data_IF_467082077946
#
_entry.id   IF_467082077946
#
_cell.length_a   1.000
_cell.length_b   1.000
_cell.length_c   1.000
_cell.angle_alpha   90.00
_cell.angle_beta   90.00
_cell.angle_gamma   90.00
#
_symmetry.space_group_name_H-M   'P 1'
#
loop_
_entity.id
_entity.type
_entity.pdbx_description
1 polymer ?
#
# COMPACT_ATOMS: atom_id res chain seq x y z
N UNK A 1 -15.27 17.21 -6.59
CA UNK A 1 -15.96 17.39 -5.49
C UNK A 1 -15.38 16.38 -4.28
N UNK A 2 -15.26 16.78 -2.69
CA UNK A 2 -14.48 16.42 -2.01
C UNK A 2 -15.88 15.61 -1.48
N UNK A 3 -15.71 14.18 -1.76
CA UNK A 3 -16.61 13.74 -0.98
C UNK A 3 -16.53 13.58 0.71
N UNK A 4 -17.23 14.17 1.23
CA UNK A 4 -18.03 14.59 2.04
C UNK A 4 -18.86 15.63 2.36
N UNK A 5 -20.13 15.26 3.12
CA UNK A 5 -20.75 16.24 3.53
C UNK A 5 -20.16 17.08 3.44
N UNK A 6 -20.49 18.77 3.06
CA UNK A 6 -20.26 19.93 3.39
C UNK A 6 -20.06 20.47 4.52
N UNK A 7 -21.36 20.15 5.79
CA UNK A 7 -21.50 19.88 7.18
C UNK A 7 -19.70 19.49 7.85
N UNK A 8 -19.12 18.39 7.36
CA UNK A 8 -17.82 17.84 7.74
C UNK A 8 -16.71 18.97 7.80
N UNK A 9 -17.12 19.82 7.00
CA UNK A 9 -15.70 20.81 6.88
C UNK A 9 -16.11 22.34 8.11
N UNK A 10 -17.28 22.00 8.73
CA UNK A 10 -17.18 22.71 9.76
C UNK A 10 -16.92 22.06 11.29
N UNK A 11 -16.21 21.12 10.98
CA UNK A 11 -15.41 20.44 12.23
C UNK A 11 -13.82 19.97 12.05
N UNK A 12 -13.38 20.88 11.32
CA UNK A 12 -11.84 21.43 11.54
C UNK A 12 -11.70 22.52 12.49
N UNK A 13 -10.99 22.02 13.44
CA UNK A 13 -10.29 22.97 14.56
C UNK A 13 -9.94 24.15 13.80
N UNK A 14 -10.52 25.56 14.23
CA UNK A 14 -10.27 26.71 13.79
C UNK A 14 -8.71 27.14 14.04
N UNK A 15 -7.81 27.48 13.13
CA UNK A 15 -6.90 27.59 13.22
C UNK A 15 -5.61 26.78 13.39
N UNK A 16 -5.46 25.87 12.74
CA UNK A 16 -3.91 24.77 12.50
C UNK A 16 -4.05 23.83 11.82
N UNK A 17 -5.36 23.41 10.66
CA UNK A 17 -5.38 22.82 9.84
C UNK A 17 -4.20 22.72 8.71
N UNK A 18 -3.77 21.79 7.99
CA UNK A 18 -2.61 21.57 7.08
C UNK A 18 -3.22 20.41 6.01
N UNK A 19 -3.68 20.92 4.78
CA UNK A 19 -3.99 20.37 3.14
C UNK A 19 -2.74 20.20 2.93
N UNK A 20 -3.19 18.50 2.33
CA UNK A 20 -2.04 17.80 0.85
C UNK A 20 -3.36 17.92 -0.17
N UNK A 21 -3.11 18.89 -1.01
CA UNK A 21 -3.51 18.48 -2.55
C UNK A 21 -2.72 18.98 -3.78
N UNK A 22 -3.26 18.53 -4.54
CA UNK A 22 -2.89 18.67 -6.02
C UNK A 22 -3.99 20.17 -6.59
N UNK A 23 -4.66 20.20 -6.14
CA UNK A 23 -5.43 21.38 -6.65
C UNK A 23 -7.09 21.25 -6.04
N UNK A 24 -7.78 21.97 -7.03
CA UNK A 24 -9.51 21.51 -7.21
C UNK A 24 -9.93 22.60 -6.04
N UNK A 25 -11.19 22.16 -5.62
CA UNK A 25 -11.94 22.65 -4.56
C UNK A 25 -11.06 23.00 -3.13
N UNK A 26 -10.52 21.98 -2.55
CA UNK A 26 -9.86 22.40 -1.37
C UNK A 26 -8.46 22.88 -1.59
N UNK A 27 -8.13 23.54 -2.89
CA UNK A 27 -7.28 24.77 -2.79
C UNK A 27 -7.83 25.94 -2.47
N UNK A 28 -8.78 26.00 -3.58
CA UNK A 28 -9.56 26.90 -3.30
C UNK A 28 -10.02 27.81 -2.44
N UNK A 29 -10.20 26.68 -1.34
CA UNK A 29 -11.04 26.50 0.02
C UNK A 29 -9.79 26.83 0.84
N UNK A 30 -8.82 26.40 0.97
CA UNK A 30 -7.50 26.93 1.50
C UNK A 30 -7.31 28.10 1.41
N UNK A 31 -7.10 28.59 0.32
CA UNK A 31 -6.93 30.26 0.05
C UNK A 31 -7.59 31.24 0.03
N UNK A 32 -9.12 31.07 -0.11
CA UNK A 32 -10.03 31.63 0.34
C UNK A 32 -9.66 31.81 1.91
N UNK A 33 -9.83 30.79 2.45
CA UNK A 33 -9.81 31.26 3.59
C UNK A 33 -8.33 31.13 5.00
N UNK A 34 -7.14 31.48 3.85
CA UNK A 34 -5.97 32.00 4.39
C UNK A 34 -5.79 30.61 5.04
N UNK A 35 -5.85 29.01 4.84
CA UNK A 35 -5.33 27.90 5.63
C UNK A 35 -4.26 27.70 5.43
N UNK A 36 -3.25 27.34 5.90
CA UNK A 36 -2.15 26.25 5.70
C UNK A 36 -2.36 25.30 5.01
N UNK A 37 -1.79 25.12 3.55
CA UNK A 37 -1.56 23.70 2.78
C UNK A 37 -0.11 24.18 2.14
N UNK A 38 -0.01 22.39 1.51
CA UNK A 38 0.82 22.30 0.70
C UNK A 38 0.22 22.01 -0.84
N UNK A 39 0.97 22.31 -1.58
CA UNK A 39 0.68 21.67 -3.35
C UNK A 39 1.54 20.63 -3.93
N UNK A 40 0.92 19.99 -3.75
CA UNK A 40 1.71 18.32 -4.50
C UNK A 40 2.05 17.97 -6.06
N UNK A 41 2.48 17.72 -7.23
CA UNK A 41 2.02 17.87 -8.31
C UNK A 41 0.63 16.67 -8.39
N UNK A 42 0.09 17.37 -9.53
CA UNK A 42 -1.38 16.43 -10.04
C UNK A 42 -0.54 16.41 -11.53
N UNK A 43 -2.37 15.74 -11.77
CA UNK A 43 -2.07 15.05 -13.19
C UNK A 43 -1.54 13.51 -13.48
N UNK A 44 -1.08 12.97 -12.64
CA UNK A 44 -1.24 11.64 -12.03
C UNK A 44 -2.30 10.84 -11.35
N UNK A 45 -2.71 9.43 -11.11
CA UNK A 45 -3.49 8.40 -10.50
C UNK A 45 -2.99 8.61 -8.89
N UNK A 46 -3.80 8.74 -8.34
CA UNK A 46 -2.78 9.30 -6.22
C UNK A 46 -2.29 7.83 -6.11
N UNK A 47 -2.23 7.03 -6.44
CA UNK A 47 -1.37 5.64 -6.05
C UNK A 47 -0.51 5.39 -6.82
N UNK A 48 -0.02 6.33 -7.80
CA UNK A 48 1.52 6.51 -8.57
C UNK A 48 2.19 7.79 -7.84
N UNK A 49 1.72 8.30 -6.87
CA UNK A 49 2.05 9.81 -6.57
C UNK A 49 2.25 9.68 -4.57
N UNK A 50 2.43 8.36 -4.13
CA UNK A 50 2.67 7.98 -2.75
C UNK A 50 3.88 8.53 -2.24
N UNK A 51 5.03 9.63 -3.05
CA UNK A 51 6.13 9.86 -2.76
C UNK A 51 6.08 10.91 -2.20
N UNK A 52 5.04 11.54 -3.06
CA UNK A 52 4.79 13.27 -3.03
C UNK A 52 4.21 13.48 -1.21
N UNK A 53 2.97 12.60 -1.49
CA UNK A 53 1.92 12.74 -0.13
C UNK A 53 2.65 12.36 0.75
N UNK A 54 3.53 11.31 1.36
CA UNK A 54 3.91 10.29 2.49
C UNK A 54 4.95 11.20 2.85
N UNK A 55 6.00 11.61 2.00
CA UNK A 55 7.14 12.62 2.01
C UNK A 55 6.66 14.04 3.02
N UNK A 56 6.07 14.87 2.28
CA UNK A 56 5.04 15.92 3.34
C UNK A 56 4.44 15.64 4.31
N UNK A 57 3.59 14.25 4.68
CA UNK A 57 3.04 13.91 5.61
C UNK A 57 4.13 13.73 7.08
N UNK A 58 5.28 13.16 6.64
CA UNK A 58 6.86 13.10 7.39
C UNK A 58 6.97 14.57 8.20
N UNK A 59 6.79 15.71 7.24
CA UNK A 59 7.45 17.05 7.25
C UNK A 59 6.53 17.70 7.98
N UNK A 60 5.05 17.88 7.92
CA UNK A 60 3.57 18.08 9.26
C UNK A 60 4.03 17.28 10.45
N UNK A 61 3.81 16.48 10.20
CA UNK A 61 4.36 15.36 11.35
C UNK A 61 5.43 15.83 12.08
N UNK A 62 6.33 16.00 11.57
CA UNK A 62 7.69 16.69 12.72
C UNK A 62 7.36 17.86 12.78
N UNK A 63 6.87 19.05 11.99
CA UNK A 63 6.66 21.01 12.33
C UNK A 63 5.92 20.32 13.43
N UNK A 64 4.94 19.61 13.65
CA UNK A 64 3.79 19.44 15.02
C UNK A 64 4.28 18.82 16.13
N UNK A 65 5.96 18.23 15.88
CA UNK A 65 6.84 17.62 16.72
C UNK A 65 6.16 16.20 16.94
N UNK A 66 5.03 15.87 16.39
CA UNK A 66 4.50 14.88 17.00
C UNK A 66 5.58 13.26 15.87
N UNK A 67 6.46 13.58 15.66
CA UNK A 67 7.19 12.80 15.12
C UNK A 67 8.75 13.59 15.37
N UNK A 68 9.99 12.62 15.49
CA UNK A 68 11.69 13.81 15.35
C UNK A 68 11.66 13.81 13.66
N UNK A 69 12.73 14.66 13.89
CA UNK A 69 13.52 14.81 12.48
C UNK A 69 14.37 13.55 11.38
N UNK A 70 14.47 12.38 12.81
CA UNK A 70 15.63 11.40 12.18
C UNK A 70 14.55 10.94 10.65
N UNK A 71 13.25 11.20 10.33
CA UNK A 71 12.81 10.55 9.57
C UNK A 71 13.37 10.99 8.10
N UNK A 72 13.99 12.12 7.66
CA UNK A 72 14.88 12.72 7.02
C UNK A 72 16.28 12.00 6.50
N UNK A 73 16.93 11.72 6.88
CA UNK A 73 17.70 10.46 6.93
C UNK A 73 17.76 8.99 6.66
N UNK A 74 16.19 8.06 7.32
CA UNK A 74 15.75 7.22 6.42
C UNK A 74 15.49 6.95 5.20
N UNK A 75 14.50 8.57 4.94
CA UNK A 75 14.21 8.26 3.64
C UNK A 75 15.16 8.71 2.71
N UNK A 76 16.25 9.51 2.58
CA UNK A 76 17.84 9.48 1.88
C UNK A 76 17.91 8.11 1.84
N UNK A 77 18.39 7.00 3.28
CA UNK A 77 18.74 5.69 3.28
C UNK A 77 18.11 5.05 1.94
N UNK A 78 16.66 5.22 2.53
CA UNK A 78 15.91 4.26 1.56
C UNK A 78 15.97 4.61 0.09
N UNK A 79 16.27 5.71 -0.47
CA UNK A 79 16.35 5.89 -1.39
C UNK A 79 17.49 5.51 -2.14
N UNK A 80 18.74 5.73 -1.60
CA UNK A 80 19.73 4.58 -2.07
C UNK A 80 19.48 3.25 -1.79
N UNK A 81 18.86 2.83 -0.93
CA UNK A 81 18.45 1.49 -1.24
C UNK A 81 18.00 0.59 -2.35
N UNK A 82 16.75 1.55 -2.88
CA UNK A 82 15.91 1.45 -3.72
C UNK A 82 16.92 1.52 -4.76
N UNK A 83 17.72 2.45 -5.08
CA UNK A 83 18.45 2.27 -6.39
C UNK A 83 19.69 1.22 -6.41
N UNK A 84 19.74 0.85 -5.56
CA UNK A 84 20.95 0.34 -5.69
C UNK A 84 19.61 -1.54 -5.92
N UNK A 85 19.18 -1.72 -5.42
CA UNK A 85 18.20 -2.66 -5.57
C UNK A 85 17.20 -2.72 -6.86
N UNK A 86 16.88 -1.88 -7.58
CA UNK A 86 15.86 -1.97 -8.33
C UNK A 86 16.19 -3.00 -9.06
N UNK A 87 17.26 -3.22 -10.09
CA UNK A 87 17.03 -4.44 -10.39
C UNK A 87 16.42 -5.91 -10.40
N UNK A 88 17.17 -6.25 -8.65
CA UNK A 88 16.66 -7.04 -7.91
C UNK A 88 14.84 -7.54 -8.12
N UNK A 89 14.55 -6.14 -7.36
CA UNK A 89 13.18 -5.69 -7.32
C UNK A 89 12.40 -5.88 -8.34
N UNK A 90 12.44 -5.78 -9.40
CA UNK A 90 12.13 -5.53 -11.02
C UNK A 90 12.21 -6.98 -11.42
N UNK A 91 13.14 -7.72 -11.11
CA UNK A 91 13.08 -9.28 -11.25
C UNK A 91 12.47 -9.96 -10.55
N UNK A 92 12.73 -9.75 -9.24
CA UNK A 92 12.25 -10.47 -8.69
C UNK A 92 10.60 -10.34 -8.55
N UNK A 93 9.75 -9.16 -8.55
CA UNK A 93 8.50 -8.86 -8.75
C UNK A 93 7.91 -9.79 -10.09
N UNK A 94 9.01 -9.40 -10.83
CA UNK A 94 8.15 -10.09 -12.10
C UNK A 94 8.09 -11.78 -12.10
N UNK A 95 9.02 -12.21 -11.68
CA UNK A 95 9.01 -13.42 -11.26
C UNK A 95 7.38 -13.76 -10.23
N UNK A 96 7.45 -13.40 -9.34
CA UNK A 96 6.03 -13.27 -8.72
C UNK A 96 5.15 -13.20 -9.61
N UNK A 97 4.78 -12.18 -10.12
CA UNK A 97 3.58 -11.63 -11.02
C UNK A 97 3.65 -12.56 -11.66
N UNK A 98 4.13 -13.32 -12.50
CA UNK A 98 4.05 -15.00 -13.09
C UNK A 98 3.53 -15.88 -12.26
N UNK A 99 4.12 -16.04 -11.36
CA UNK A 99 3.42 -17.16 -10.54
C UNK A 99 1.93 -17.30 -9.74
N UNK A 100 1.89 -15.94 -9.79
CA UNK A 100 0.16 -15.67 -9.13
C UNK A 100 -0.76 -14.86 -10.31
N UNK A 101 0.00 -14.97 -11.38
CA UNK A 101 -1.33 -14.99 -12.39
C UNK A 101 -2.38 -16.24 -12.73
N UNK A 102 -3.20 -15.64 -13.25
CA UNK A 102 -4.58 -16.37 -12.81
C UNK A 102 -4.74 -17.08 -11.43
N UNK A 103 -4.61 -16.90 -10.40
CA UNK A 103 -4.85 -16.76 -9.06
C UNK A 103 -5.38 -15.79 -7.90
N UNK A 104 -5.97 -16.13 -7.22
CA UNK A 104 -6.83 -14.99 -6.16
C UNK A 104 -5.50 -15.02 -5.17
N UNK A 105 -4.88 -14.01 -4.82
CA UNK A 105 -3.75 -13.26 -4.11
C UNK A 105 -4.78 -13.17 -2.84
N UNK A 106 -3.69 -13.53 -1.54
CA UNK A 106 -4.25 -13.46 0.19
C UNK A 106 -2.54 -13.12 0.33
N UNK A 107 -2.85 -11.75 1.16
CA UNK A 107 -1.71 -10.97 1.12
C UNK A 107 -1.67 -10.90 2.33
N UNK A 108 -0.71 -11.39 3.33
CA UNK A 108 -0.29 -11.44 4.96
C UNK A 108 0.77 -10.74 5.52
N UNK A 109 0.60 -9.95 6.50
CA UNK A 109 2.04 -9.29 6.94
C UNK A 109 1.63 -9.56 8.25
N UNK A 110 2.76 -8.86 9.32
CA UNK A 110 2.29 -8.55 10.97
C UNK A 110 1.69 -7.36 10.87
N UNK A 111 1.17 -7.67 11.85
CA UNK A 111 0.10 -5.95 12.00
C UNK A 111 0.78 -4.78 12.17
N UNK A 112 2.23 -4.21 12.79
CA UNK A 112 2.62 -2.95 12.11
C UNK A 112 3.04 -2.61 10.61
N UNK A 113 3.01 -3.71 10.01
CA UNK A 113 3.34 -3.79 8.72
C UNK A 113 1.95 -3.73 7.90
N UNK A 114 0.66 -3.51 8.19
CA UNK A 114 -0.69 -3.44 7.81
C UNK A 114 -1.10 -2.90 6.47
N UNK A 115 -0.62 -1.26 6.96
CA UNK A 115 -0.61 -0.15 5.71
C UNK A 115 0.50 -0.62 4.55
N UNK A 116 1.13 -1.40 4.69
CA UNK A 116 1.78 -1.82 3.20
C UNK A 116 1.36 -3.10 2.81
N UNK A 117 0.66 -3.69 3.51
CA UNK A 117 -0.77 -4.87 2.96
C UNK A 117 -1.82 -4.36 2.63
N UNK A 118 -2.24 -3.07 2.95
CA UNK A 118 -3.28 -2.51 2.41
C UNK A 118 -3.04 -1.96 1.16
N UNK A 119 -1.56 -1.19 0.95
CA UNK A 119 -1.34 -0.68 -0.43
C UNK A 119 -0.82 -1.75 -1.20
N UNK A 120 -0.31 -2.93 -1.05
CA UNK A 120 -0.43 -3.85 -2.06
C UNK A 120 -1.51 -4.47 -2.84
N UNK A 121 -2.44 -4.62 -2.00
CA UNK A 121 -3.77 -4.97 -2.16
C UNK A 121 -4.53 -3.97 -3.13
N UNK A 122 -4.65 -2.69 -3.01
CA UNK A 122 -4.93 -1.61 -3.87
C UNK A 122 -4.22 -1.62 -4.58
N UNK A 123 -3.42 -1.78 -5.28
CA UNK A 123 -2.44 -1.67 -6.06
C UNK A 123 -2.44 -2.76 -7.29
N UNK A 124 -2.88 -4.17 -6.67
CA UNK A 124 -2.96 -5.12 -7.20
C UNK A 124 -4.82 -4.93 -7.67
N UNK A 125 -5.48 -4.44 -7.16
CA UNK A 125 -6.72 -4.40 -7.74
C UNK A 125 -7.31 -2.84 -8.65
N UNK A 126 -6.73 -2.29 -8.19
CA UNK A 126 -6.25 -0.82 -9.18
C UNK A 126 -5.62 -1.02 -10.31
N UNK A 127 -4.41 -1.55 -10.30
CA UNK A 127 -3.27 -1.54 -11.64
C UNK A 127 -3.75 -3.00 -12.66
N UNK A 128 -3.67 -4.15 -11.65
CA UNK A 128 -3.54 -5.51 -12.22
C UNK A 128 -5.33 -6.09 -12.60
N UNK A 129 -6.20 -5.13 -12.45
CA UNK A 129 -7.50 -4.95 -12.37
C UNK A 129 -8.01 -7.02 -11.28
N UNK A 130 -7.11 -6.97 -10.23
CA UNK A 130 -7.35 -8.31 -10.08
C UNK A 130 -7.82 -8.56 -8.30
N UNK A 131 -8.90 -9.21 -8.07
CA UNK A 131 -9.65 -9.54 -6.87
C UNK A 131 -7.98 -9.72 -6.00
N UNK A 132 -8.29 -9.13 -4.63
CA UNK A 132 -7.44 -10.04 -4.05
C UNK A 132 -7.83 -9.33 -2.35
N UNK A 133 -6.98 -10.14 -1.27
CA UNK A 133 -7.64 -9.38 -0.13
C UNK A 133 -5.95 -9.95 0.65
N UNK A 134 -6.02 -8.95 2.35
CA UNK A 134 -5.06 -8.69 3.31
C UNK A 134 -5.95 -9.25 4.42
N UNK A 135 -5.34 -9.77 5.29
CA UNK A 135 -4.97 -10.26 6.69
C UNK A 135 -3.64 -9.97 7.52
N UNK A 136 -3.58 -9.39 8.70
CA UNK A 136 -2.50 -9.85 9.43
C UNK A 136 -2.68 -10.95 10.54
N UNK A 137 -1.10 -10.85 10.74
CA UNK A 137 -0.61 -11.72 12.12
C UNK A 137 -0.54 -10.62 13.06
N UNK A 138 -1.44 -11.10 14.32
CA UNK A 138 -1.91 -12.30 14.50
C UNK A 138 -3.57 -12.87 14.47
N UNK A 139 -3.98 -11.68 14.08
CA UNK A 139 -5.18 -11.81 14.27
C UNK A 139 -6.04 -12.70 12.99
N UNK A 140 -5.64 -13.43 12.03
CA UNK A 140 -5.88 -14.25 11.05
C UNK A 140 -6.16 -15.41 11.48
N UNK A 141 -4.68 -15.72 12.64
CA UNK A 141 -4.89 -17.18 13.56
C UNK A 141 -6.23 -17.71 13.93
N UNK A 142 -6.35 -16.78 14.32
CA UNK A 142 -7.96 -16.89 15.13
C UNK A 142 -9.54 -17.08 14.14
N UNK A 143 -9.58 -17.22 13.36
CA UNK A 143 -9.92 -16.65 12.51
C UNK A 143 -9.77 -17.36 11.15
N UNK A 144 -9.81 -17.09 9.84
CA UNK A 144 -8.90 -17.57 8.82
C UNK A 144 -8.67 -18.40 8.42
N UNK A 145 -7.04 -18.73 9.23
CA UNK A 145 -6.22 -20.01 9.41
C UNK A 145 -7.32 -21.10 9.47
N UNK A 146 -8.75 -21.25 9.91
CA UNK A 146 -9.58 -22.52 9.98
C UNK A 146 -10.32 -22.57 8.57
N UNK A 147 -10.51 -21.76 8.35
CA UNK A 147 -10.69 -20.89 6.60
C UNK A 147 -10.39 -22.00 5.27
N UNK A 148 -8.85 -22.05 6.09
CA UNK A 148 -8.07 -22.71 4.76
C UNK A 148 -8.27 -23.92 4.59
N UNK A 149 -9.10 -24.58 5.27
CA UNK A 149 -9.55 -26.37 4.44
C UNK A 149 -10.55 -26.46 3.46
N UNK A 150 -10.62 -24.88 2.75
CA UNK A 150 -11.59 -24.82 1.78
C UNK A 150 -10.34 -24.06 0.69
N UNK A 151 -8.93 -23.95 1.18
CA UNK A 151 -8.35 -23.90 0.26
C UNK A 151 -7.64 -25.03 -1.07
N UNK A 152 -7.48 -24.07 -2.37
CA UNK A 152 -6.85 -24.58 -3.26
C UNK A 152 -5.77 -24.15 -4.35
N UNK A 153 -5.21 -24.47 -4.95
CA UNK A 153 -4.40 -24.20 -6.07
C UNK A 153 -4.79 -23.25 -7.09
N UNK A 154 -6.14 -22.32 -6.87
CA UNK A 154 -6.49 -21.17 -7.62
C UNK A 154 -6.29 -19.91 -6.65
N UNK A 155 -5.76 -20.21 -5.43
CA UNK A 155 -5.47 -19.53 -4.35
C UNK A 155 -3.65 -19.24 -4.26
N UNK A 156 -3.34 -17.93 -4.47
CA UNK A 156 -1.89 -17.74 -3.84
C UNK A 156 -1.48 -17.18 -3.07
N UNK A 157 -0.45 -17.08 -2.21
CA UNK A 157 0.01 -16.57 -0.97
C UNK A 157 1.08 -15.59 -0.88
N UNK A 158 1.37 -14.69 -0.68
CA UNK A 158 2.47 -13.24 -0.56
C UNK A 158 2.17 -13.27 1.06
N UNK A 159 3.41 -13.41 1.50
CA UNK A 159 4.14 -13.04 3.07
C UNK A 159 4.92 -11.95 2.48
N UNK A 160 4.30 -10.75 3.39
CA UNK A 160 5.39 -9.67 3.43
C UNK A 160 5.89 -9.77 4.75
N UNK A 161 7.32 -9.77 5.31
CA UNK A 161 8.42 -10.20 5.86
C UNK A 161 9.52 -9.29 6.41
N UNK A 162 9.66 -9.48 7.79
CA UNK A 162 10.85 -8.51 7.82
C UNK A 162 12.01 -9.26 8.90
N UNK A 163 12.27 -9.55 8.81
CA UNK A 163 13.90 -10.38 9.63
C UNK A 163 13.83 -9.83 11.32
N UNK A 164 13.30 -8.83 11.61
CA UNK A 164 13.20 -8.09 12.54
C UNK A 164 12.02 -7.86 13.38
N UNK A 165 10.74 -8.70 12.50
CA UNK A 165 9.67 -8.96 13.29
C UNK A 165 9.42 -9.46 14.74
N UNK A 166 8.60 -9.38 15.06
CA UNK A 166 8.85 -10.05 16.90
C UNK A 166 8.84 -11.86 16.57
N UNK A 167 9.67 -12.38 17.48
CA UNK A 167 10.14 -13.80 17.04
C UNK A 167 8.94 -14.35 16.90
N UNK A 168 8.00 -14.38 17.72
CA UNK A 168 6.58 -15.45 17.68
C UNK A 168 5.72 -15.12 16.61
N UNK A 169 5.78 -14.07 16.07
CA UNK A 169 5.60 -13.68 14.83
C UNK A 169 6.10 -13.95 13.65
N UNK A 170 7.15 -14.34 13.91
CA UNK A 170 8.45 -15.01 12.65
C UNK A 170 7.68 -16.44 12.87
N UNK A 171 7.76 -17.19 13.85
CA UNK A 171 7.15 -18.65 14.02
C UNK A 171 5.94 -18.83 13.72
N UNK A 172 4.51 -17.62 14.04
CA UNK A 172 3.34 -17.79 13.08
C UNK A 172 3.56 -18.06 11.70
N UNK A 173 4.28 -17.36 10.99
CA UNK A 173 4.72 -17.07 9.27
C UNK A 173 5.39 -18.49 8.87
N UNK A 174 6.24 -19.25 9.76
CA UNK A 174 7.13 -20.36 9.09
C UNK A 174 5.43 -21.07 9.56
N UNK A 175 4.87 -21.59 10.80
CA UNK A 175 3.98 -22.58 11.09
C UNK A 175 2.72 -22.51 9.97
N UNK A 176 2.40 -21.20 9.67
CA UNK A 176 1.25 -20.91 8.65
C UNK A 176 1.60 -21.33 7.32
N UNK A 177 3.20 -20.81 6.38
CA UNK A 177 3.71 -21.04 5.47
C UNK A 177 3.18 -22.60 5.21
N UNK A 178 3.73 -23.69 6.26
CA UNK A 178 3.31 -25.05 6.16
C UNK A 178 2.12 -25.53 6.47
N UNK A 179 1.39 -24.89 6.59
CA UNK A 179 -0.56 -25.32 6.83
C UNK A 179 -0.96 -24.71 5.35
N UNK A 180 -0.38 -23.78 4.84
CA UNK A 180 -0.96 -23.54 3.33
C UNK A 180 -0.63 -24.09 2.40
N UNK A 181 0.77 -24.34 2.44
CA UNK A 181 1.39 -25.23 1.62
C UNK A 181 0.96 -26.94 1.15
N UNK A 182 -0.17 -27.22 2.64
CA UNK A 182 -1.38 -27.99 2.20
C UNK A 182 -2.20 -28.09 1.27
N UNK A 183 -2.82 -27.08 1.12
CA UNK A 183 -3.78 -26.44 -0.01
C UNK A 183 -3.31 -25.98 -1.21
N UNK A 184 -2.24 -24.80 -1.18
CA UNK A 184 -1.80 -24.99 -2.36
C UNK A 184 -0.31 -24.51 -2.54
N UNK A 185 0.41 -24.68 -4.02
CA UNK A 185 1.94 -24.62 -3.96
C UNK A 185 2.73 -23.38 -4.44
N UNK A 186 1.64 -22.40 -4.16
CA UNK A 186 1.98 -20.99 -4.20
C UNK A 186 1.81 -20.45 -3.31
N UNK A 187 2.89 -20.02 -2.34
CA UNK A 187 3.07 -19.86 -1.32
C UNK A 187 4.60 -18.84 -1.18
N UNK A 188 4.30 -17.88 -1.50
CA UNK A 188 5.99 -16.92 -2.10
C UNK A 188 6.06 -16.18 -0.56
N UNK A 189 7.11 -16.04 0.10
CA UNK A 189 8.01 -14.99 1.04
C UNK A 189 8.74 -13.81 0.11
N UNK A 190 8.11 -12.81 0.51
CA UNK A 190 8.79 -11.66 0.57
C UNK A 190 9.47 -10.70 1.47
N UNK A 191 11.08 -11.08 1.40
CA UNK A 191 11.48 -9.90 2.52
C UNK A 191 11.90 -8.26 2.36
N UNK A 192 11.78 -7.82 3.72
CA UNK A 192 12.00 -6.58 3.54
C UNK A 192 13.43 -6.39 3.67
N UNK A 193 14.17 -5.41 2.88
CA UNK A 193 15.24 -5.26 3.16
C UNK A 193 16.12 -3.36 3.72
N UNK A 194 17.03 -3.09 4.56
CA UNK A 194 17.07 -1.83 4.91
C UNK A 194 17.12 -2.32 6.44
N UNK A 195 17.45 -1.02 7.34
CA UNK A 195 17.86 -1.36 8.95
C UNK A 195 16.68 -0.32 9.56
N UNK A 196 15.98 -0.05 8.92
CA UNK A 196 15.20 0.87 9.56
C UNK A 196 13.55 0.88 9.06
N UNK A 197 12.28 1.18 10.04
CA UNK A 197 11.18 0.93 9.27
C UNK A 197 10.98 1.57 8.52
N UNK A 198 11.13 2.47 7.87
CA UNK A 198 10.76 3.64 6.86
C UNK A 198 11.48 2.63 5.45
N UNK A 199 12.70 2.53 5.73
CA UNK A 199 13.41 1.81 4.48
C UNK A 199 12.83 0.48 4.23
N UNK A 200 12.39 -0.81 5.45
CA UNK A 200 11.65 -2.08 5.24
C UNK A 200 10.61 -1.56 4.44
N UNK A 201 10.02 -0.35 4.76
CA UNK A 201 8.47 0.03 4.39
C UNK A 201 8.20 0.35 2.97
N UNK A 202 8.98 1.24 2.60
CA UNK A 202 9.48 1.94 1.44
C UNK A 202 9.82 0.55 -0.04
N UNK A 203 10.96 0.23 1.04
CA UNK A 203 11.29 -1.29 0.00
C UNK A 203 10.17 -2.41 -0.48
N UNK A 204 8.95 -2.69 0.47
CA UNK A 204 7.99 -3.44 0.40
C UNK A 204 7.19 -2.86 -0.57
N UNK A 205 6.45 -1.51 -0.32
CA UNK A 205 5.73 -0.62 -1.24
C UNK A 205 5.97 -0.43 -2.52
N UNK A 206 7.93 -0.48 -3.02
CA UNK A 206 8.22 -0.36 -4.43
C UNK A 206 8.29 -1.68 -5.09
N UNK A 207 8.66 -3.09 -4.28
CA UNK A 207 8.31 -4.24 -4.40
C UNK A 207 6.80 -4.45 -4.94
N UNK A 208 5.86 -3.76 -4.29
CA UNK A 208 4.40 -4.60 -4.66
C UNK A 208 3.98 -3.61 -5.85
N UNK A 209 4.53 -2.29 -6.28
CA UNK A 209 4.08 -1.19 -6.93
C UNK A 209 4.57 -1.97 -8.47
N UNK A 210 6.08 -2.64 -8.47
CA UNK A 210 6.18 -3.30 -9.95
C UNK A 210 5.62 -4.35 -9.63
N UNK A 211 5.41 -5.17 -8.88
CA UNK A 211 4.51 -6.46 -8.74
C UNK A 211 3.07 -6.23 -9.62
N UNK A 212 2.74 -5.19 -9.15
CA UNK A 212 1.64 -5.27 -9.44
C UNK A 212 1.17 -4.56 -11.00
N UNK A 213 2.28 -3.94 -11.31
CA UNK A 213 2.54 -3.46 -12.65
C UNK A 213 2.69 -4.89 -13.92
N UNK A 214 3.66 -5.53 -13.12
CA UNK A 214 3.66 -6.67 -14.07
C UNK A 214 2.79 -7.84 -14.09
N UNK A 215 2.17 -7.64 -13.28
CA UNK A 215 0.99 -8.59 -13.37
C UNK A 215 -0.41 -7.69 -14.14
N UNK A 216 -0.52 -6.73 -14.66
CA UNK A 216 -1.23 -5.62 -15.41
C UNK A 216 -0.90 -6.42 -16.73
N UNK A 217 0.38 -6.65 -16.96
CA UNK A 217 0.93 -6.54 -18.49
C UNK A 217 0.43 -8.70 -18.54
N UNK A 218 0.29 -9.11 -17.71
CA UNK A 218 0.21 -10.45 -17.65
C UNK A 218 -1.52 -10.53 -17.90
N UNK A 219 -2.07 -9.51 -17.20
CA UNK A 219 -3.76 -9.51 -16.99
C UNK A 219 -4.22 -8.96 -18.81
N UNK A 220 -3.25 -8.27 -19.13
CA UNK A 220 -3.24 -7.24 -20.57
C UNK A 220 -4.84 -6.59 -20.13
N UNK A 221 -4.41 -6.09 -18.89
CA UNK A 221 -5.31 -4.79 -18.10
C UNK A 221 -4.25 -3.15 -18.41
N UNK A 222 -5.30 -2.00 -18.69
CA UNK A 222 -4.49 -1.20 -19.12
C UNK A 222 -4.64 -0.96 -17.05
N UNK A 223 -3.39 -0.40 -16.54
CA UNK A 223 -2.94 0.08 -15.20
C UNK A 223 -3.35 1.82 -14.87
N UNK A 224 -3.69 2.29 -16.26
CA UNK A 224 -4.16 3.63 -15.63
C UNK A 224 -5.87 3.77 -15.80
N UNK A 225 -6.38 2.65 -16.24
CA UNK A 225 -7.79 3.21 -16.43
C UNK A 225 -8.33 2.97 -15.09
N UNK A 226 -9.47 3.13 -14.83
CA UNK A 226 -10.41 3.39 -13.43
C UNK A 226 -12.03 3.28 -14.31
N UNK A 227 -12.25 3.18 -15.02
CA UNK A 227 -13.87 3.36 -15.89
C UNK A 227 -15.38 3.22 -14.76
N UNK A 228 -14.74 2.09 -13.93
CA UNK A 228 -15.75 1.54 -12.71
C UNK A 228 -15.67 2.62 -11.72
N UNK A 229 -15.07 3.46 -11.46
CA UNK A 229 -14.84 4.10 -10.28
C UNK A 229 -14.94 5.46 -11.01
N UNK A 230 -15.20 5.56 -12.02
CA UNK A 230 -15.52 7.11 -12.89
C UNK A 230 -16.90 6.99 -13.03
N UNK A 231 -17.25 5.38 -13.87
CA UNK A 231 -18.97 5.65 -13.66
C UNK A 231 -19.55 5.49 -12.26
N UNK A 232 -19.11 4.79 -11.12
CA UNK A 232 -20.11 5.27 -9.96
C UNK A 232 -20.00 6.91 -8.90
N UNK A 233 -18.27 7.51 -9.67
CA UNK A 233 -18.51 9.45 -9.20
C UNK A 233 -19.50 9.87 -10.28
N UNK A 234 -19.78 9.61 -12.00
CA UNK A 234 -20.61 10.09 -12.31
C UNK A 234 -22.10 9.86 -11.59
N UNK A 235 -22.70 8.64 -11.39
CA UNK A 235 -23.67 7.97 -10.84
C UNK A 235 -23.98 8.98 -9.57
N UNK A 236 -23.18 8.89 -8.41
CA UNK A 236 -23.55 9.62 -7.56
C UNK A 236 -23.24 11.54 -7.30
N UNK A 237 -22.93 11.97 -8.56
CA UNK A 237 -22.94 13.15 -9.13
C UNK A 237 -24.13 13.68 -9.19
N UNK A 238 -25.18 12.52 -9.70
CA UNK A 238 -26.61 13.11 -9.83
C UNK A 238 -27.60 13.16 -9.13
N UNK A 239 -26.90 12.51 -7.65
CA UNK A 239 -27.61 12.52 -6.40
C UNK A 239 -27.26 13.99 -5.62
#
# INVERSE_FOLDING_TARGET
KVYGDPRGLHSLPTGRSSDLTSGGEVLKIAEEHNLNHIVIPGGMPPRACLGYSLTQLFFVLSHYGIIGDSFADQIAKAITLLDNEEANIQHASKELAKTIHNTTPIIYTAANFEGVGIRLRQQLNENAKQLCWHHVFPEMNHNELVGWKSGSEALSVIMLRNSTDYERTQTRFETCKKIFGKYTSNVTEVYSKGDTEIEKALYLIHYGDWLSWYLSELNEADSMEVEVIDYLKSELSKT
#
